data_IF_810335669961
#
_entry.id   IF_810335669961
#
_cell.length_a   1.000
_cell.length_b   1.000
_cell.length_c   1.000
_cell.angle_alpha   90.00
_cell.angle_beta   90.00
_cell.angle_gamma   90.00
#
_symmetry.space_group_name_H-M   'P 1'
#
loop_
_entity.id
_entity.type
_entity.pdbx_description
1 polymer ?
#
# COMPACT_ATOMS: atom_id res chain seq x y z
N UNK A 1 -11.91 -10.58 10.47
CA UNK A 1 -11.33 -12.04 10.88
C UNK A 1 -12.56 -12.50 12.15
N UNK A 2 -12.53 -13.43 12.35
CA UNK A 2 -13.57 -13.83 13.27
C UNK A 2 -13.13 -13.70 14.35
N UNK A 3 -11.64 -14.04 14.56
CA UNK A 3 -10.97 -14.35 15.75
C UNK A 3 -10.59 -12.85 16.30
N UNK A 4 -11.10 -11.98 15.71
CA UNK A 4 -10.30 -10.31 15.86
C UNK A 4 -11.74 -9.32 17.12
N UNK A 5 -11.10 -8.32 17.23
CA UNK A 5 -9.99 -7.46 16.66
C UNK A 5 -8.47 -8.12 16.94
N UNK A 6 -7.67 -8.42 16.18
CA UNK A 6 -6.06 -8.99 16.08
C UNK A 6 -4.85 -8.66 15.28
N UNK A 7 -3.92 -8.01 15.65
CA UNK A 7 -3.26 -7.63 14.87
C UNK A 7 -2.77 -8.80 13.58
N UNK A 8 -2.60 -10.61 14.31
CA UNK A 8 -2.86 -11.64 13.31
C UNK A 8 -3.46 -12.35 12.83
N UNK A 9 -4.37 -11.83 11.77
CA UNK A 9 -5.42 -12.55 11.23
C UNK A 9 -5.37 -14.14 11.06
N UNK A 10 -5.86 -14.67 11.00
CA UNK A 10 -6.31 -16.36 11.27
C UNK A 10 -5.94 -16.90 9.02
N UNK A 11 -6.31 -16.04 8.62
CA UNK A 11 -5.99 -16.58 7.07
C UNK A 11 -7.07 -17.25 6.51
N UNK A 12 -7.60 -17.58 7.69
CA UNK A 12 -8.75 -19.30 7.11
C UNK A 12 -10.19 -18.39 7.19
N UNK A 13 -10.54 -17.77 7.85
CA UNK A 13 -11.92 -17.46 7.83
C UNK A 13 -12.41 -16.69 6.61
N UNK A 14 -13.71 -16.34 6.15
CA UNK A 14 -14.18 -15.75 5.24
C UNK A 14 -13.53 -14.69 4.48
N UNK A 15 -13.62 -13.40 5.58
CA UNK A 15 -13.07 -12.02 5.60
C UNK A 15 -11.29 -12.56 5.59
N UNK A 16 -10.97 -13.03 6.01
CA UNK A 16 -9.23 -13.14 5.81
C UNK A 16 -9.21 -13.66 4.26
N UNK A 17 -9.67 -14.58 3.76
CA UNK A 17 -9.78 -15.52 2.42
C UNK A 17 -9.84 -14.09 1.54
N UNK A 18 -10.57 -13.70 1.62
CA UNK A 18 -11.27 -12.78 0.68
C UNK A 18 -10.55 -11.26 0.63
N UNK A 19 -9.97 -10.90 1.92
CA UNK A 19 -8.64 -9.75 1.60
C UNK A 19 -7.20 -10.01 1.40
N UNK A 20 -6.91 -11.57 1.56
CA UNK A 20 -6.08 -12.08 1.08
C UNK A 20 -5.44 -12.09 -0.31
N UNK A 21 -4.39 -11.63 -0.63
CA UNK A 21 -3.75 -11.49 -2.02
C UNK A 21 -3.73 -12.04 -2.93
N UNK A 22 -4.62 -11.71 -3.92
CA UNK A 22 -5.56 -12.35 -4.75
C UNK A 22 -6.73 -12.81 -4.31
N UNK A 23 -6.85 -12.62 -3.08
CA UNK A 23 -8.59 -12.70 -2.95
C UNK A 23 -9.19 -12.07 -3.83
N UNK A 24 -10.75 -12.18 -3.93
CA UNK A 24 -11.87 -11.24 -4.52
C UNK A 24 -12.08 -9.75 -4.06
N UNK A 25 -11.53 -9.55 -2.56
CA UNK A 25 -11.84 -8.48 -1.75
C UNK A 25 -13.15 -8.74 -1.18
N UNK A 26 -13.75 -7.58 -0.33
CA UNK A 26 -14.54 -7.51 0.47
C UNK A 26 -15.81 -5.96 0.43
N UNK A 27 -17.55 -6.08 0.03
CA UNK A 27 -18.02 -5.07 -0.09
C UNK A 27 -18.09 -3.96 1.01
N UNK A 28 -17.23 -4.70 1.87
CA UNK A 28 -16.97 -3.78 3.59
C UNK A 28 -15.96 -2.75 3.33
N UNK A 29 -14.81 -3.56 2.49
CA UNK A 29 -13.65 -2.60 2.55
C UNK A 29 -13.39 -2.02 0.98
N UNK A 30 -13.29 -0.59 0.76
CA UNK A 30 -13.20 -0.05 -0.45
C UNK A 30 -12.09 0.92 -0.72
N UNK A 31 -11.61 0.50 -1.62
CA UNK A 31 -10.37 1.16 -2.06
C UNK A 31 -10.73 2.02 -2.94
N UNK A 32 -10.40 3.37 -2.94
CA UNK A 32 -10.33 4.60 -3.49
C UNK A 32 -9.48 5.48 -3.88
N UNK A 33 -8.94 5.28 -5.20
CA UNK A 33 -7.95 5.97 -5.87
C UNK A 33 -8.21 7.37 -5.68
N UNK A 34 -7.34 8.27 -5.29
CA UNK A 34 -7.79 9.73 -5.28
C UNK A 34 -7.36 10.22 -6.41
N UNK A 35 -6.10 9.68 -6.79
CA UNK A 35 -5.65 10.78 -8.21
C UNK A 35 -6.66 10.58 -9.55
N UNK A 36 -7.70 9.50 -9.56
CA UNK A 36 -8.70 9.57 -10.12
C UNK A 36 -10.73 9.51 -9.24
N UNK A 37 -10.50 10.09 -8.20
CA UNK A 37 -11.96 10.28 -8.18
C UNK A 37 -11.42 11.35 -6.41
N UNK A 38 -11.18 12.52 -7.26
CA UNK A 38 -11.13 13.87 -6.03
C UNK A 38 -11.88 14.86 -5.75
N UNK A 39 -13.39 14.72 -6.12
CA UNK A 39 -14.22 15.49 -6.50
C UNK A 39 -15.08 15.01 -5.33
N UNK A 40 -16.22 16.38 -5.41
CA UNK A 40 -16.58 16.37 -4.28
C UNK A 40 -18.02 15.83 -4.83
N UNK A 41 -18.64 15.02 -5.51
CA UNK A 41 -19.79 13.80 -6.35
C UNK A 41 -19.09 12.73 -6.08
N UNK A 42 -17.60 12.50 -5.97
CA UNK A 42 -17.04 11.43 -5.02
C UNK A 42 -17.13 11.29 -3.79
N UNK A 43 -16.53 12.29 -3.33
CA UNK A 43 -16.86 12.42 -1.73
C UNK A 43 -18.78 12.36 -1.03
N UNK A 44 -19.47 12.43 -2.01
CA UNK A 44 -20.44 12.52 -1.65
C UNK A 44 -21.19 11.07 -1.97
N UNK A 45 -21.06 10.59 -2.73
CA UNK A 45 -21.09 9.24 -3.18
C UNK A 45 -20.31 8.08 -1.67
N UNK A 46 -19.02 8.57 -1.55
CA UNK A 46 -18.41 7.98 -0.39
C UNK A 46 -19.10 8.00 0.84
N UNK A 47 -19.96 9.12 1.01
CA UNK A 47 -20.74 9.64 2.52
C UNK A 47 -21.99 8.81 2.73
N UNK A 48 -22.79 8.95 1.36
CA UNK A 48 -23.69 7.95 1.01
C UNK A 48 -23.70 6.32 1.40
N UNK A 49 -22.59 5.97 0.79
CA UNK A 49 -22.24 4.15 1.60
C UNK A 49 -21.99 4.45 2.58
N UNK A 50 -21.18 5.36 3.44
CA UNK A 50 -20.71 5.09 4.35
C UNK A 50 -21.61 5.44 5.52
N UNK A 51 -23.59 5.94 5.64
CA UNK A 51 -24.40 5.57 6.19
C UNK A 51 -24.85 3.98 6.64
N UNK A 52 -24.76 2.99 5.81
CA UNK A 52 -24.92 2.00 5.49
C UNK A 52 -24.22 0.73 6.13
N UNK A 53 -24.18 0.20 7.21
CA UNK A 53 -24.00 -0.97 7.77
C UNK A 53 -23.08 -1.75 6.90
N UNK A 54 -22.29 -2.33 7.60
CA UNK A 54 -21.40 -3.37 6.97
C UNK A 54 -22.55 -4.50 6.44
N UNK A 55 -21.97 -5.05 5.07
CA UNK A 55 -22.34 -5.95 4.63
C UNK A 55 -22.48 -8.19 5.65
N UNK A 56 -21.18 -7.73 6.25
CA UNK A 56 -20.66 -9.30 6.58
C UNK A 56 -19.40 -8.64 8.00
N UNK A 57 -18.80 -7.80 7.35
CA UNK A 57 -17.60 -7.50 8.38
C UNK A 57 -18.22 -6.58 10.00
N UNK A 58 -16.89 -6.76 10.52
CA UNK A 58 -17.22 -5.56 11.51
C UNK A 58 -17.13 -4.26 11.91
N UNK A 59 -16.36 -4.11 10.46
CA UNK A 59 -16.40 -2.20 10.07
C UNK A 59 -16.64 -2.48 8.97
N UNK A 60 -17.09 -1.22 8.43
CA UNK A 60 -17.25 -0.55 6.59
C UNK A 60 -16.04 0.14 6.33
N UNK A 61 -14.67 -0.05 5.45
CA UNK A 61 -13.74 0.50 6.23
C UNK A 61 -13.22 0.94 4.32
N UNK A 62 -13.03 2.03 4.64
CA UNK A 62 -12.97 3.42 3.57
C UNK A 62 -11.01 3.72 3.31
N UNK A 63 -10.61 3.13 2.51
CA UNK A 63 -8.88 3.44 1.75
C UNK A 63 -9.27 4.64 1.03
N UNK A 64 -8.49 5.92 1.18
CA UNK A 64 -8.54 6.61 0.22
C UNK A 64 -6.65 6.61 -0.30
N UNK A 65 -6.44 6.80 -1.03
CA UNK A 65 -4.81 6.36 -1.89
C UNK A 65 -4.63 7.48 -2.67
N UNK A 66 -3.17 7.50 -2.18
CA UNK A 66 -2.93 9.31 -2.53
C UNK A 66 -4.09 10.24 -2.09
N UNK A 67 -4.20 10.50 -0.75
CA UNK A 67 -5.22 11.27 -0.36
C UNK A 67 -4.96 12.81 -0.43
N UNK A 68 -3.91 13.10 -0.76
CA UNK A 68 -3.15 14.81 -0.92
C UNK A 68 -3.69 15.00 -2.62
N UNK A 69 -4.43 13.95 -3.13
CA UNK A 69 -4.86 14.12 -4.61
C UNK A 69 -6.01 14.59 -4.46
N UNK A 70 -6.82 14.44 -3.19
CA UNK A 70 -8.04 15.27 -2.62
C UNK A 70 -8.51 16.67 -2.60
N UNK A 71 -9.22 17.15 -3.47
CA UNK A 71 -9.62 18.40 -3.92
C UNK A 71 -10.12 18.99 -2.56
N UNK A 72 -9.50 20.46 -1.79
CA UNK A 72 -10.09 20.78 -0.79
C UNK A 72 -11.64 20.89 -0.63
N UNK A 73 -12.53 20.89 -1.75
CA UNK A 73 -14.10 20.58 -1.85
C UNK A 73 -14.28 19.36 -1.82
N UNK A 74 -13.06 18.30 -2.48
CA UNK A 74 -13.70 17.14 -1.71
C UNK A 74 -13.44 16.80 -0.57
N UNK A 75 -12.14 17.27 0.30
CA UNK A 75 -12.56 17.16 1.79
C UNK A 75 -13.18 17.97 2.88
N UNK A 76 -14.15 19.08 2.32
CA UNK A 76 -14.91 19.69 3.01
C UNK A 76 -15.82 18.86 2.97
N UNK A 77 -16.38 18.24 1.70
CA UNK A 77 -17.73 17.46 1.56
C UNK A 77 -17.42 16.46 2.86
N UNK A 78 -16.43 15.18 2.76
CA UNK A 78 -15.99 14.30 3.58
C UNK A 78 -15.79 15.10 5.59
N UNK A 79 -15.39 16.25 5.79
CA UNK A 79 -15.65 16.59 6.49
C UNK A 79 -16.17 16.22 8.06
N UNK A 80 -17.40 16.14 7.96
CA UNK A 80 -18.42 16.00 8.99
C UNK A 80 -18.42 14.82 9.26
N UNK A 81 -18.02 13.75 8.45
CA UNK A 81 -17.91 12.18 8.23
C UNK A 81 -16.52 11.32 8.78
N UNK A 82 -15.67 12.40 8.61
CA UNK A 82 -14.39 12.45 9.25
C UNK A 82 -14.37 12.92 10.60
N UNK A 83 -14.79 13.41 11.26
CA UNK A 83 -15.53 14.30 12.43
C UNK A 83 -15.91 13.63 13.26
N UNK A 84 -17.02 12.66 12.88
CA UNK A 84 -17.93 12.23 13.38
C UNK A 84 -18.39 11.23 13.06
N UNK A 85 -17.45 9.68 12.55
CA UNK A 85 -17.87 8.70 11.82
C UNK A 85 -19.04 7.53 12.58
N UNK A 86 -19.82 6.90 11.60
CA UNK A 86 -20.77 6.17 12.37
C UNK A 86 -19.72 5.15 13.05
N UNK A 87 -20.10 4.48 14.48
CA UNK A 87 -19.37 3.27 15.00
C UNK A 87 -19.02 2.28 14.25
N UNK A 88 -19.52 2.27 13.06
CA UNK A 88 -19.29 0.85 12.06
C UNK A 88 -18.10 1.42 10.90
N UNK A 89 -17.65 2.65 10.85
CA UNK A 89 -17.20 3.19 9.84
C UNK A 89 -15.45 3.56 10.35
N UNK A 90 -14.36 3.31 9.48
CA UNK A 90 -13.23 3.39 10.01
C UNK A 90 -12.46 4.01 8.24
N UNK A 91 -11.57 4.64 8.56
CA UNK A 91 -10.89 5.84 7.64
C UNK A 91 -9.69 5.41 7.45
N UNK A 92 -8.82 4.99 6.19
CA UNK A 92 -7.38 5.07 5.87
C UNK A 92 -6.95 6.14 4.86
N UNK A 93 -6.38 6.73 5.59
CA UNK A 93 -5.47 7.97 4.20
C UNK A 93 -4.18 7.53 3.71
N UNK A 94 -3.68 7.04 2.87
CA UNK A 94 -2.92 6.48 2.25
C UNK A 94 -2.28 7.76 1.39
N UNK A 95 -0.67 8.34 1.68
CA UNK A 95 -0.16 9.54 0.77
C UNK A 95 1.34 9.67 1.08
N UNK A 96 1.92 9.63 -0.28
CA UNK A 96 2.91 10.35 0.00
C UNK A 96 3.62 11.35 0.68
N UNK A 97 2.44 12.75 0.46
CA UNK A 97 2.67 13.92 0.82
C UNK A 97 1.79 14.45 2.32
N UNK A 98 1.96 13.83 3.27
CA UNK A 98 1.19 13.86 4.34
C UNK A 98 0.73 15.40 4.25
N UNK A 99 1.77 16.48 4.16
CA UNK A 99 1.71 17.55 4.46
C UNK A 99 0.52 18.56 3.55
N UNK A 100 0.44 17.90 2.62
CA UNK A 100 -0.54 18.23 1.29
C UNK A 100 -2.10 18.06 1.78
N UNK A 101 -2.30 17.19 3.02
CA UNK A 101 -3.73 16.68 3.40
C UNK A 101 -3.55 17.59 4.34
N UNK A 102 -5.29 18.25 4.26
CA UNK A 102 -5.59 19.15 5.08
C UNK A 102 -5.69 19.27 6.70
N UNK A 103 -4.94 20.42 7.24
CA UNK A 103 -5.08 19.96 8.93
C UNK A 103 -5.67 19.63 9.34
N UNK A 104 -7.35 19.90 9.09
CA UNK A 104 -8.41 19.62 9.92
C UNK A 104 -8.42 17.70 9.32
N UNK A 105 -8.18 17.20 8.77
CA UNK A 105 -8.15 15.87 8.37
C UNK A 105 -7.23 15.07 9.66
N UNK A 106 -5.87 15.59 8.96
CA UNK A 106 -4.28 15.31 9.85
C UNK A 106 -4.58 15.35 11.43
N UNK A 107 -5.71 16.37 12.02
CA UNK A 107 -5.78 16.75 13.53
C UNK A 107 -6.44 15.36 14.25
N UNK A 108 -7.46 14.76 13.53
CA UNK A 108 -8.22 13.86 13.38
C UNK A 108 -7.60 12.26 13.35
N UNK A 109 -6.98 12.47 12.59
CA UNK A 109 -6.14 10.59 12.48
C UNK A 109 -4.73 10.70 13.22
N UNK A 110 -4.46 9.28 13.16
CA UNK A 110 -3.34 8.73 13.72
C UNK A 110 -2.45 8.44 12.56
N UNK A 111 -0.77 9.22 12.33
CA UNK A 111 -0.13 9.17 11.46
C UNK A 111 0.78 8.46 11.92
N UNK A 112 1.22 7.17 10.75
CA UNK A 112 2.02 6.10 10.90
C UNK A 112 2.98 6.24 9.70
N UNK A 113 4.06 6.85 9.97
CA UNK A 113 4.95 7.15 9.28
C UNK A 113 5.37 5.86 8.22
N UNK A 114 5.67 5.61 7.12
CA UNK A 114 6.67 4.33 6.49
C UNK A 114 7.76 4.96 6.40
N UNK A 115 8.89 4.94 6.50
CA UNK A 115 10.52 5.41 6.15
C UNK A 115 10.90 4.58 5.34
N UNK A 116 11.94 4.99 4.76
CA UNK A 116 12.75 4.08 3.52
C UNK A 116 13.24 3.10 4.13
N UNK A 117 13.58 2.01 3.80
CA UNK A 117 14.03 0.97 4.29
C UNK A 117 15.82 0.69 4.27
N UNK A 118 16.22 0.25 5.33
CA UNK A 118 17.60 0.62 5.33
C UNK A 118 18.03 -0.44 3.96
N UNK A 119 19.51 0.06 3.63
CA UNK A 119 20.14 -1.22 2.51
C UNK A 119 20.37 -2.83 2.92
N UNK A 120 20.68 -2.95 4.20
CA UNK A 120 21.00 -4.04 4.85
C UNK A 120 20.28 -4.92 4.72
N UNK A 121 18.84 -4.27 5.38
CA UNK A 121 17.49 -5.30 5.31
C UNK A 121 17.10 -5.58 4.13
N UNK A 122 17.44 -4.56 3.06
CA UNK A 122 16.59 -4.51 1.66
C UNK A 122 17.78 -5.81 0.80
N UNK A 123 19.04 -5.71 0.96
CA UNK A 123 20.15 -6.69 0.59
C UNK A 123 19.96 -8.03 1.17
N UNK A 124 19.45 -8.17 2.38
CA UNK A 124 18.92 -9.43 2.78
C UNK A 124 17.67 -9.99 2.34
N UNK A 125 16.69 -9.32 2.32
CA UNK A 125 15.44 -9.48 1.48
C UNK A 125 15.87 -9.73 0.27
N UNK A 126 16.49 -9.12 -0.40
CA UNK A 126 16.60 -9.87 -1.94
C UNK A 126 17.52 -10.69 -2.27
N UNK A 127 18.78 -11.19 -1.25
CA UNK A 127 18.78 -12.36 -0.96
C UNK A 127 18.42 -13.44 -1.25
N UNK A 128 17.41 -13.38 0.17
CA UNK A 128 16.52 -14.41 0.28
C UNK A 128 15.41 -14.51 -1.38
N UNK A 129 15.19 -13.41 -1.36
CA UNK A 129 13.91 -13.57 -2.58
C UNK A 129 14.60 -14.36 -3.45
N UNK A 130 15.59 -14.16 -4.21
CA UNK A 130 16.65 -14.84 -5.46
C UNK A 130 16.71 -16.13 -5.16
N UNK A 131 17.32 -16.98 -3.45
CA UNK A 131 17.31 -18.13 -3.38
C UNK A 131 16.14 -18.74 -3.63
N UNK A 132 14.87 -18.26 -3.40
CA UNK A 132 13.62 -18.79 -3.66
C UNK A 132 13.11 -18.65 -5.11
N UNK A 133 13.47 -17.75 -6.00
CA UNK A 133 13.72 -18.05 -7.16
C UNK A 133 14.26 -18.60 -8.20
N UNK A 134 15.42 -19.09 -7.52
CA UNK A 134 16.53 -19.93 -8.19
C UNK A 134 17.50 -19.33 -9.15
N UNK A 135 17.14 -17.79 -8.60
CA UNK A 135 18.04 -16.86 -9.56
C UNK A 135 19.53 -16.87 -8.75
N UNK A 136 21.11 -17.18 -9.34
CA UNK A 136 22.26 -17.46 -9.46
C UNK A 136 22.28 -15.46 -9.04
N UNK A 137 22.82 -15.02 -8.62
CA UNK A 137 23.60 -13.70 -8.13
C UNK A 137 25.04 -13.25 -8.09
N UNK A 138 25.69 -12.72 -8.84
CA UNK A 138 27.26 -12.65 -9.30
C UNK A 138 27.39 -11.42 -7.79
N UNK A 139 28.84 -11.18 -7.42
CA UNK A 139 29.21 -10.64 -5.97
C UNK A 139 28.87 -8.68 -6.58
N UNK A 140 28.11 -8.14 -5.73
CA UNK A 140 27.86 -6.77 -6.01
C UNK A 140 26.82 -6.52 -6.89
N UNK A 141 26.19 -7.06 -7.54
CA UNK A 141 24.99 -6.89 -8.19
C UNK A 141 24.13 -6.13 -7.18
N UNK A 142 23.73 -7.00 -5.64
CA UNK A 142 22.33 -7.13 -4.64
C UNK A 142 22.81 -4.94 -4.35
N UNK A 143 24.13 -4.96 -4.08
CA UNK A 143 24.16 -3.71 -3.44
C UNK A 143 23.83 -2.42 -4.68
N UNK A 144 24.25 -2.80 -6.08
CA UNK A 144 23.91 -1.43 -7.38
C UNK A 144 22.30 -1.95 -7.46
N UNK A 145 21.74 -2.69 -7.38
CA UNK A 145 20.33 -3.03 -6.94
C UNK A 145 19.42 -2.18 -6.31
N UNK A 146 19.38 -2.44 -4.86
CA UNK A 146 19.30 -1.43 -3.66
C UNK A 146 19.72 -0.05 -4.07
N UNK A 147 20.92 0.74 -4.05
CA UNK A 147 21.14 2.12 -4.31
C UNK A 147 20.34 2.39 -5.28
N UNK A 148 19.91 1.97 -6.56
CA UNK A 148 18.89 2.12 -7.87
C UNK A 148 17.75 2.08 -7.21
N UNK A 149 17.03 1.73 -6.12
CA UNK A 149 16.06 1.36 -5.85
C UNK A 149 15.89 2.52 -4.38
N UNK A 150 16.78 3.37 -4.08
CA UNK A 150 16.73 4.43 -3.09
C UNK A 150 16.22 3.84 -1.78
N UNK A 151 16.18 2.89 -1.40
CA UNK A 151 14.95 2.64 -0.20
C UNK A 151 14.04 2.31 -0.28
N UNK A 152 13.28 2.61 -1.07
CA UNK A 152 11.62 2.03 -1.65
C UNK A 152 11.62 0.55 -1.56
N UNK A 153 11.06 -0.21 -1.40
CA UNK A 153 11.01 -1.96 -1.77
C UNK A 153 10.42 -2.00 -3.49
N UNK A 154 9.31 -1.12 -3.60
CA UNK A 154 8.60 -1.04 -5.06
C UNK A 154 9.80 -1.20 -5.72
N UNK A 155 10.25 -0.13 -5.81
CA UNK A 155 11.47 0.12 -6.86
C UNK A 155 12.40 -0.41 -6.98
N UNK A 156 13.14 -1.04 -6.00
CA UNK A 156 14.03 -2.14 -5.35
C UNK A 156 13.90 -3.31 -6.67
N UNK A 157 12.19 -3.92 -6.18
CA UNK A 157 12.12 -5.00 -6.45
C UNK A 157 11.48 -4.72 -8.17
N UNK A 158 11.28 -3.59 -8.33
CA UNK A 158 11.26 -3.33 -10.23
C UNK A 158 12.26 -3.55 -10.64
N UNK A 159 14.27 -2.78 -10.47
CA UNK A 159 14.90 -2.61 -10.74
C UNK A 159 15.73 -4.03 -10.78
N UNK A 160 15.10 -4.99 -9.66
CA UNK A 160 15.84 -6.71 -9.65
C UNK A 160 14.98 -7.52 -10.92
N UNK A 161 13.72 -6.80 -10.92
CA UNK A 161 12.93 -7.90 -11.85
C UNK A 161 13.19 -7.55 -13.07
N UNK A 162 13.36 -6.16 -13.74
CA UNK A 162 14.22 -5.98 -14.84
C UNK A 162 15.65 -6.50 -15.27
N UNK A 163 16.37 -6.19 -14.47
CA UNK A 163 17.94 -7.63 -14.71
C UNK A 163 17.56 -8.73 -14.40
N UNK A 164 16.54 -9.59 -14.26
CA UNK A 164 16.30 -10.97 -13.88
C UNK A 164 16.02 -11.05 -15.63
N UNK A 165 14.74 -10.25 -16.22
CA UNK A 165 14.35 -10.32 -17.25
C UNK A 165 15.65 -10.62 -18.44
N UNK A 166 16.51 -9.49 -18.14
CA UNK A 166 18.15 -9.50 -18.95
C UNK A 166 18.76 -10.73 -18.53
N UNK A 167 18.43 -11.31 -17.76
CA UNK A 167 19.75 -12.16 -17.19
C UNK A 167 19.83 -13.57 -18.45
N UNK A 168 21.20 -13.93 -18.50
CA UNK A 168 21.64 -14.41 -19.20
C UNK A 168 21.38 -16.15 -18.58
N UNK A 169 21.73 -17.45 -19.04
CA UNK A 169 21.48 -18.67 -18.37
C UNK A 169 22.23 -18.93 -17.14
N UNK A 170 23.50 -17.97 -16.62
CA UNK A 170 24.34 -17.94 -15.37
C UNK A 170 24.07 -17.03 -14.68
N UNK A 171 22.83 -16.39 -14.39
CA UNK A 171 22.44 -15.53 -13.59
C UNK A 171 22.52 -14.02 -13.63
N UNK A 172 22.53 -13.53 -12.62
CA UNK A 172 22.29 -12.01 -12.49
C UNK A 172 24.18 -11.43 -12.50
N UNK A 173 25.21 -11.21 -13.45
CA UNK A 173 26.90 -10.62 -13.34
C UNK A 173 26.74 -9.05 -13.35
N UNK A 174 27.46 -8.69 -12.45
CA UNK A 174 28.16 -7.49 -11.93
C UNK A 174 27.68 -6.39 -13.56
N UNK A 175 28.90 -7.01 -14.54
CA UNK A 175 29.02 -5.90 -15.60
C UNK A 175 27.39 -5.74 -16.49
N UNK A 176 27.16 -6.89 -16.77
CA UNK A 176 24.92 -6.60 -17.11
C UNK A 176 24.17 -5.85 -16.08
N UNK A 177 24.47 -6.37 -15.11
CA UNK A 177 24.09 -5.27 -14.19
C UNK A 177 24.27 -3.52 -14.60
N UNK A 178 25.22 -3.50 -14.42
CA UNK A 178 26.23 -1.72 -14.38
C UNK A 178 25.37 -1.34 -15.61
N UNK A 179 25.56 -2.06 -17.08
CA UNK A 179 25.22 -1.74 -18.34
C UNK A 179 23.50 -1.66 -18.22
N UNK A 180 22.70 -2.04 -17.28
CA UNK A 180 21.31 -1.68 -17.37
C UNK A 180 20.75 -0.77 -16.11
N UNK A 181 21.35 -0.99 -15.86
CA UNK A 181 21.26 0.78 -14.32
C UNK A 181 21.41 1.94 -14.42
#
# INVERSE_FOLDING_TARGET
CEQGPTSTPCGQCASCRDLATGGPGSHDVVEIDAASHNGVDDARDLRERAVYAPARDRFKVFILDEAHMVTPQGFNALLKLVEEPPPHVKFVFATTEPEKVIGTIRSRTHHYPFRLVPPDILTSYLTELCQRENVAVGKGVLPLVVRAGGGSVRDTLSVLDQLMAGAGPDGLDYTTAVALL
#
